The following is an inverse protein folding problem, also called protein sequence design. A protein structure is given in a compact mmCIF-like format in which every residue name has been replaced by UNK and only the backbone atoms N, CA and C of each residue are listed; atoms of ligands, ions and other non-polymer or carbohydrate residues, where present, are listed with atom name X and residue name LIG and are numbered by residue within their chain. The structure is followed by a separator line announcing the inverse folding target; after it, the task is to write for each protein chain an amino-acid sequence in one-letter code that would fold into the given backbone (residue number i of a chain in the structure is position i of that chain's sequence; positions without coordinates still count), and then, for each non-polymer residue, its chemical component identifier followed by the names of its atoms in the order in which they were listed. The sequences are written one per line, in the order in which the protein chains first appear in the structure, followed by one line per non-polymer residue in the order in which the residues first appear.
data_IF_510035039125
#
_entry.id   IF_510035039125
#
_cell.length_a   1.000
_cell.length_b   1.000
_cell.length_c   1.000
_cell.angle_alpha   90.00
_cell.angle_beta   90.00
_cell.angle_gamma   90.00
#
_symmetry.space_group_name_H-M   'P 1'
#
loop_
_entity.id
_entity.type
_entity.pdbx_description
1 polymer ?
#
# COMPACT_ATOMS: atom_id res chain seq x y z
N UNK A 1 -5.30 11.90 -27.52
CA UNK A 1 -5.06 10.26 -27.65
C UNK A 1 -5.31 9.68 -29.07
N UNK A 2 -4.46 8.92 -29.81
CA UNK A 2 -5.10 9.25 -31.24
C UNK A 2 -5.88 7.63 -31.68
N UNK A 3 -6.72 8.23 -32.15
CA UNK A 3 -7.87 7.30 -32.71
C UNK A 3 -7.74 6.52 -33.90
N UNK A 4 -7.06 6.14 -34.31
CA UNK A 4 -6.28 5.75 -35.43
C UNK A 4 -5.67 4.32 -34.71
N UNK A 5 -4.82 5.01 -33.81
CA UNK A 5 -4.30 3.93 -32.44
C UNK A 5 -5.18 3.10 -31.81
N UNK A 6 -6.18 3.23 -31.08
CA UNK A 6 -7.45 2.70 -30.91
C UNK A 6 -8.10 1.84 -31.29
N UNK A 7 -8.77 2.39 -32.61
CA UNK A 7 -9.31 1.35 -33.43
C UNK A 7 -8.33 0.57 -33.89
N UNK A 8 -7.37 -0.06 -34.10
CA UNK A 8 -5.92 -0.91 -34.48
C UNK A 8 -6.20 -1.37 -33.03
N UNK A 9 -6.28 -1.04 -31.77
CA UNK A 9 -5.97 -1.96 -30.94
C UNK A 9 -7.34 -2.66 -30.73
N UNK A 10 -8.50 -2.23 -30.89
CA UNK A 10 -9.61 -2.79 -30.62
C UNK A 10 -9.90 -4.18 -32.08
N UNK A 11 -9.56 -3.14 -33.34
CA UNK A 11 -9.60 -4.60 -33.74
C UNK A 11 -8.45 -5.65 -34.10
N UNK A 12 -7.58 -5.22 -33.56
CA UNK A 12 -6.26 -6.49 -32.79
C UNK A 12 -7.40 -7.62 -31.75
N UNK A 13 -7.34 -7.00 -31.18
CA UNK A 13 -8.57 -7.45 -29.99
C UNK A 13 -9.35 -8.80 -30.52
N UNK A 14 -10.27 -8.17 -31.55
CA UNK A 14 -11.44 -8.92 -31.74
C UNK A 14 -10.40 -10.13 -32.91
N UNK A 15 -9.68 -9.36 -33.97
CA UNK A 15 -9.77 -10.44 -34.65
C UNK A 15 -8.69 -11.44 -33.84
N UNK A 16 -8.20 -11.52 -32.39
CA UNK A 16 -7.41 -12.48 -31.85
C UNK A 16 -8.49 -13.60 -30.58
N UNK A 17 -9.77 -12.83 -31.18
CA UNK A 17 -11.07 -13.58 -30.66
C UNK A 17 -11.06 -13.32 -29.29
N UNK A 18 -10.49 -12.11 -28.55
CA UNK A 18 -9.98 -11.68 -26.84
C UNK A 18 -11.58 -10.69 -26.57
N UNK A 19 -11.83 -10.85 -27.76
CA UNK A 19 -13.10 -9.40 -27.37
C UNK A 19 -14.32 -10.42 -28.40
N UNK A 20 -15.74 -9.97 -28.19
CA UNK A 20 -16.90 -10.20 -29.11
C UNK A 20 -17.24 -8.61 -29.89
N UNK A 21 -17.63 -9.58 -30.97
CA UNK A 21 -18.05 -8.84 -32.05
C UNK A 21 -19.11 -7.78 -31.27
N UNK A 22 -19.98 -7.89 -30.50
CA UNK A 22 -21.04 -7.24 -29.53
C UNK A 22 -20.03 -5.68 -28.62
N UNK A 23 -18.94 -6.52 -28.45
CA UNK A 23 -18.06 -5.85 -27.36
C UNK A 23 -17.21 -5.00 -28.22
N UNK A 24 -16.27 -5.00 -29.31
CA UNK A 24 -15.96 -4.27 -30.68
C UNK A 24 -16.94 -3.28 -31.00
N UNK A 25 -17.91 -3.38 -31.49
CA UNK A 25 -19.09 -2.66 -31.86
C UNK A 25 -19.55 -1.25 -30.58
N UNK A 26 -19.76 -1.72 -29.56
CA UNK A 26 -19.89 -0.93 -28.19
C UNK A 26 -18.74 -0.41 -28.12
N UNK A 27 -17.17 -0.97 -27.60
CA UNK A 27 -16.21 -0.03 -27.74
C UNK A 27 -16.04 1.24 -28.90
N UNK A 28 -16.29 0.57 -30.22
CA UNK A 28 -16.06 1.41 -31.92
C UNK A 28 -17.26 2.82 -31.29
N UNK A 29 -18.26 2.15 -30.88
CA UNK A 29 -19.55 3.67 -30.66
C UNK A 29 -19.03 4.38 -29.99
N UNK A 30 -18.34 4.05 -28.34
CA UNK A 30 -17.41 5.00 -27.88
C UNK A 30 -16.93 5.62 -28.06
N UNK A 31 -15.68 5.44 -29.05
CA UNK A 31 -14.60 5.84 -30.32
C UNK A 31 -15.51 7.30 -30.70
N UNK A 32 -16.25 6.43 -31.11
CA UNK A 32 -17.09 7.60 -32.08
C UNK A 32 -17.72 8.89 -31.74
N UNK A 33 -18.63 8.24 -30.17
CA UNK A 33 -19.24 9.39 -29.44
C UNK A 33 -18.00 10.08 -28.78
N UNK A 34 -16.96 9.60 -28.44
CA UNK A 34 -15.94 10.05 -27.63
C UNK A 34 -14.95 11.29 -27.98
N UNK A 35 -15.96 12.39 -29.52
CA UNK A 35 -15.21 13.24 -29.44
C UNK A 35 -15.89 14.04 -29.03
N UNK A 36 -17.28 13.79 -28.17
CA UNK A 36 -18.30 14.17 -27.43
C UNK A 36 -17.53 13.84 -25.67
N UNK A 37 -17.76 14.94 -25.08
CA UNK A 37 -17.11 14.50 -23.49
C UNK A 37 -18.28 13.72 -22.77
N UNK A 38 -18.20 12.25 -22.37
CA UNK A 38 -18.67 11.52 -21.91
C UNK A 38 -18.69 12.03 -20.40
N UNK A 39 -19.42 13.19 -20.25
CA UNK A 39 -19.50 13.50 -18.65
C UNK A 39 -20.48 12.32 -17.94
N UNK A 40 -19.61 11.38 -17.47
CA UNK A 40 -19.77 10.46 -16.52
C UNK A 40 -21.09 11.00 -15.16
N UNK A 41 -22.08 10.56 -15.18
CA UNK A 41 -23.15 10.94 -14.56
C UNK A 41 -22.89 11.96 -13.08
N UNK A 42 -23.43 12.66 -12.38
CA UNK A 42 -23.64 13.77 -11.40
C UNK A 42 -23.18 12.77 -9.89
N UNK A 43 -22.56 11.72 -9.85
CA UNK A 43 -21.98 11.28 -8.21
C UNK A 43 -20.79 11.03 -9.36
N UNK A 44 -19.78 12.06 -8.24
CA UNK A 44 -17.95 11.68 -8.20
C UNK A 44 -17.79 10.25 -7.60
N UNK A 45 -16.34 9.90 -7.86
CA UNK A 45 -15.93 8.88 -7.37
C UNK A 45 -15.55 9.01 -6.05
N UNK A 46 -16.20 8.31 -4.78
CA UNK A 46 -15.68 8.05 -3.52
C UNK A 46 -15.15 6.84 -3.07
N UNK A 47 -14.14 7.56 -2.34
CA UNK A 47 -13.51 6.77 -1.75
C UNK A 47 -12.79 7.54 -0.17
N UNK A 48 -12.32 6.78 0.83
CA UNK A 48 -11.99 7.29 2.05
C UNK A 48 -12.39 8.25 2.49
N UNK A 49 -14.02 8.06 2.17
CA UNK A 49 -15.15 9.28 2.87
C UNK A 49 -15.02 10.53 2.09
N UNK A 50 -14.39 10.54 0.98
CA UNK A 50 -13.89 12.21 -0.12
C UNK A 50 -14.51 11.16 -1.33
N UNK A 51 -14.98 12.54 -2.11
CA UNK A 51 -15.49 12.15 -3.31
C UNK A 51 -14.62 12.91 -3.99
N UNK A 52 -14.38 12.46 -5.55
CA UNK A 52 -13.41 13.16 -6.31
C UNK A 52 -13.71 12.99 -7.46
N UNK A 53 -13.77 13.61 -8.69
CA UNK A 53 -14.02 13.94 -10.00
C UNK A 53 -13.82 12.45 -10.31
N UNK A 54 -13.12 12.18 -10.49
CA UNK A 54 -12.61 10.40 -11.43
C UNK A 54 -11.86 9.56 -10.48
N UNK A 55 -11.93 8.32 -10.74
CA UNK A 55 -11.06 7.40 -10.03
C UNK A 55 -9.53 7.64 -10.23
N UNK A 56 -9.31 8.41 -11.73
CA UNK A 56 -7.96 8.85 -11.75
C UNK A 56 -7.37 9.30 -10.50
N UNK A 57 -8.40 10.49 -10.22
CA UNK A 57 -7.96 11.55 -8.99
C UNK A 57 -7.81 10.90 -7.70
N UNK A 58 -8.85 10.09 -7.73
CA UNK A 58 -8.82 9.34 -5.95
C UNK A 58 -7.30 8.18 -6.18
N UNK A 59 -6.52 7.73 -7.48
CA UNK A 59 -5.74 6.79 -7.00
C UNK A 59 -4.70 7.75 -6.98
N UNK A 60 -4.42 8.87 -7.82
CA UNK A 60 -3.17 10.39 -7.71
C UNK A 60 -2.91 10.70 -6.11
N UNK A 61 -4.50 11.03 -5.65
CA UNK A 61 -4.10 11.31 -4.20
C UNK A 61 -3.87 10.34 -3.25
N UNK A 62 -3.75 8.61 -3.35
CA UNK A 62 -3.83 8.06 -2.76
C UNK A 62 -2.58 8.04 -2.82
N UNK A 63 -2.36 7.00 -4.34
CA UNK A 63 -0.50 6.75 -4.23
C UNK A 63 -0.17 7.95 -3.92
N UNK A 64 -0.17 9.27 -3.83
CA UNK A 64 1.18 10.10 -3.50
C UNK A 64 0.93 10.27 -1.45
N UNK A 65 0.36 10.09 -1.22
CA UNK A 65 0.02 9.93 0.66
C UNK A 65 0.71 8.83 0.91
N UNK A 66 0.40 7.63 0.00
CA UNK A 66 1.15 6.36 0.09
C UNK A 66 2.60 6.22 0.16
N UNK A 67 3.37 6.97 -0.84
CA UNK A 67 4.94 7.19 -1.51
C UNK A 67 5.63 8.15 -0.74
N UNK A 68 4.72 8.49 -0.05
CA UNK A 68 5.31 9.90 1.22
C UNK A 68 5.57 8.78 2.61
N UNK A 69 4.24 8.22 3.27
CA UNK A 69 4.20 7.47 4.28
C UNK A 69 5.50 6.34 3.88
N UNK A 70 5.18 5.44 3.11
CA UNK A 70 6.06 4.36 3.08
C UNK A 70 7.68 4.63 2.82
N UNK A 71 8.24 5.96 2.32
CA UNK A 71 9.34 6.08 2.23
C UNK A 71 9.96 6.78 3.72
N UNK A 72 8.50 7.06 4.30
CA UNK A 72 9.27 7.45 5.66
C UNK A 72 9.29 6.21 6.79
N UNK A 73 7.93 5.39 6.65
CA UNK A 73 8.22 4.45 7.43
C UNK A 73 9.80 3.34 6.94
N UNK A 74 9.94 3.04 5.55
CA UNK A 74 11.58 2.41 5.16
C UNK A 74 12.30 3.31 5.95
N UNK A 75 12.54 4.64 6.43
CA UNK A 75 13.47 5.40 7.02
C UNK A 75 13.60 5.05 8.49
N UNK A 76 12.52 4.98 8.91
CA UNK A 76 12.04 4.92 10.05
C UNK A 76 12.34 3.62 10.91
N UNK A 77 11.65 2.58 10.19
CA UNK A 77 12.26 0.92 10.42
C UNK A 77 13.75 0.85 10.56
N UNK A 78 14.39 1.00 9.56
CA UNK A 78 15.90 1.00 9.06
C UNK A 78 16.41 1.81 10.78
N UNK A 79 15.81 3.02 11.04
CA UNK A 79 16.58 3.75 12.16
C UNK A 79 16.06 3.08 13.44
N UNK A 80 15.24 2.44 13.47
CA UNK A 80 14.49 1.43 14.73
C UNK A 80 15.94 0.53 14.76
N UNK A 81 16.32 -0.38 13.22
CA UNK A 81 16.76 -1.59 12.90
C UNK A 81 18.65 -1.50 13.51
N UNK A 82 18.60 -0.40 13.32
CA UNK A 82 20.16 0.53 13.79
C UNK A 82 20.52 0.57 15.23
N UNK A 83 19.48 0.78 15.77
CA UNK A 83 19.39 1.28 17.79
C UNK A 83 18.96 -0.03 17.92
N UNK A 84 18.17 -1.11 17.42
CA UNK A 84 17.36 -1.71 18.14
C UNK A 84 18.50 -3.25 18.76
N UNK A 85 18.35 -3.18 20.14
CA UNK A 85 19.06 -4.27 21.15
C UNK A 85 18.77 -5.51 21.47
N UNK A 86 17.67 -5.82 20.24
CA UNK A 86 16.93 -6.78 20.88
C UNK A 86 17.28 -8.07 19.73
N UNK A 87 17.81 -8.64 19.68
CA UNK A 87 18.70 -9.73 18.12
C UNK A 87 17.58 -10.24 17.48
N UNK A 88 16.42 -10.95 18.11
CA UNK A 88 15.38 -11.59 17.50
C UNK A 88 14.29 -10.86 16.76
N UNK A 89 14.36 -9.67 16.55
CA UNK A 89 13.92 -8.89 15.77
C UNK A 89 14.51 -7.85 15.09
N UNK A 90 15.79 -7.82 15.02
CA UNK A 90 16.41 -7.23 14.48
C UNK A 90 16.63 -7.09 12.47
N UNK A 91 16.63 -8.16 12.13
CA UNK A 91 16.57 -8.51 10.57
C UNK A 91 15.15 -8.30 10.23
N UNK A 92 14.36 -8.33 10.78
CA UNK A 92 12.57 -8.56 10.84
C UNK A 92 12.57 -6.98 10.65
N UNK A 93 12.89 -6.02 11.37
CA UNK A 93 12.98 -4.71 10.75
C UNK A 93 13.92 -3.82 9.78
N UNK A 94 14.92 -4.61 9.44
CA UNK A 94 15.63 -4.89 8.21
C UNK A 94 14.92 -5.02 6.56
N UNK A 95 14.03 -6.12 7.38
CA UNK A 95 13.08 -6.95 5.66
C UNK A 95 11.66 -5.80 6.05
N UNK A 96 11.13 -5.35 6.85
CA UNK A 96 10.52 -4.57 6.86
C UNK A 96 10.49 -3.05 5.83
N UNK A 97 11.92 -2.55 6.49
CA UNK A 97 12.92 -1.06 6.02
C UNK A 97 12.85 -1.29 4.52
N UNK A 98 13.52 -2.47 4.01
CA UNK A 98 13.19 -2.50 2.54
C UNK A 98 12.37 -2.72 1.77
N UNK A 99 10.85 -3.69 2.10
CA UNK A 99 9.19 -3.02 1.66
C UNK A 99 8.93 -1.87 1.49
N UNK A 100 9.01 -1.30 3.03
CA UNK A 100 8.21 0.34 2.65
C UNK A 100 9.49 0.85 1.93
N UNK A 101 10.90 0.86 1.73
CA UNK A 101 10.99 1.63 0.70
C UNK A 101 11.12 1.30 -1.10
N UNK A 102 10.40 0.14 -0.93
CA UNK A 102 10.46 -0.61 -2.39
C UNK A 102 8.92 -0.22 -2.38
N UNK A 103 8.13 0.04 -1.81
CA UNK A 103 6.74 0.50 -2.06
C UNK A 103 6.52 2.31 -2.67
N UNK A 104 7.61 2.71 -1.33
CA UNK A 104 7.44 4.43 -1.90
C UNK A 104 8.07 4.56 -3.03
N UNK A 105 9.39 3.94 -3.61
CA UNK A 105 9.84 3.64 -4.81
C UNK A 105 8.71 3.62 -5.77
N UNK A 106 8.10 2.03 -6.07
CA UNK A 106 7.05 1.92 -6.86
C UNK A 106 6.17 2.98 -6.94
N UNK A 107 5.26 3.71 -5.82
CA UNK A 107 4.42 4.59 -5.89
C UNK A 107 5.01 5.54 -6.60
N UNK A 108 5.79 6.25 -6.34
CA UNK A 108 6.51 7.20 -7.27
C UNK A 108 6.62 7.17 -8.89
N UNK A 109 6.85 5.34 -8.76
CA UNK A 109 7.38 5.48 -10.41
C UNK A 109 5.84 5.04 -10.92
N UNK A 110 5.03 4.58 -9.93
CA UNK A 110 3.30 4.73 -10.96
C UNK A 110 2.76 6.23 -10.90
N UNK A 111 3.07 6.96 -10.40
CA UNK A 111 2.35 8.75 -10.29
C UNK A 111 3.47 9.01 -11.66
N UNK A 112 4.85 8.80 -11.92
CA UNK A 112 5.48 9.53 -12.99
C UNK A 112 4.72 8.81 -14.13
N UNK A 113 4.20 7.32 -14.16
CA UNK A 113 3.51 6.70 -15.58
C UNK A 113 2.10 6.78 -15.43
N UNK A 114 1.59 7.61 -14.48
CA UNK A 114 0.32 8.52 -14.71
C UNK A 114 0.41 9.78 -15.27
N UNK A 115 1.56 10.51 -14.99
CA UNK A 115 2.03 11.84 -15.54
C UNK A 115 1.78 12.63 -14.86
N UNK A 116 1.45 12.53 -13.53
CA UNK A 116 1.40 13.46 -11.68
C UNK A 116 2.67 13.71 -11.12
N UNK A 117 2.09 15.00 -10.74
CA UNK A 117 3.12 15.08 -9.73
C UNK A 117 3.09 14.75 -8.03
N UNK A 118 3.98 15.06 -7.66
CA UNK A 118 4.19 14.38 -6.19
C UNK A 118 3.89 15.44 -5.35
N UNK A 119 3.17 15.99 -4.18
CA UNK A 119 2.51 16.78 -3.92
C UNK A 119 2.15 16.44 -2.32
N UNK A 120 2.16 15.42 -2.37
CA UNK A 120 1.64 15.05 -0.61
C UNK A 120 3.22 15.37 0.08
N UNK A 121 2.95 15.93 1.79
CA UNK A 121 3.70 15.69 2.75
C UNK A 121 3.60 15.06 3.58
N UNK A 122 4.59 15.28 4.50
CA UNK A 122 4.39 13.78 5.70
C UNK A 122 3.14 14.52 6.77
N UNK A 123 2.21 13.32 6.81
CA UNK A 123 1.61 14.11 8.18
C UNK A 123 2.72 13.67 9.42
N UNK A 124 1.94 14.59 10.78
CA UNK A 124 2.38 14.43 11.81
C UNK A 124 2.56 13.28 12.41
N UNK A 125 1.93 12.14 12.29
CA UNK A 125 1.60 10.64 12.60
C UNK A 125 2.87 10.58 11.87
N UNK A 126 3.29 10.66 10.96
CA UNK A 126 4.15 10.13 10.01
C UNK A 126 5.50 10.15 11.03
N UNK A 127 5.91 11.61 11.26
CA UNK A 127 6.82 12.08 12.04
C UNK A 127 6.78 11.66 13.65
N UNK A 128 5.96 11.69 14.15
CA UNK A 128 6.07 11.12 15.27
C UNK A 128 6.24 9.93 15.68
N UNK A 129 5.58 8.89 14.29
CA UNK A 129 6.16 7.52 14.24
C UNK A 129 7.31 7.46 14.55
N UNK A 130 8.13 8.05 13.43
CA UNK A 130 9.86 7.90 12.91
C UNK A 130 10.74 8.27 14.22
N UNK A 131 9.87 9.60 14.96
CA UNK A 131 10.61 10.29 16.08
C UNK A 131 10.54 8.83 17.01
N UNK A 132 9.02 8.48 17.26
CA UNK A 132 9.43 7.33 18.64
C UNK A 132 9.93 5.96 18.25
N UNK A 133 10.65 5.23 16.63
CA UNK A 133 10.51 4.32 16.79
C UNK A 133 12.19 4.35 16.80
N UNK A 134 12.87 5.89 16.74
CA UNK A 134 14.48 6.08 16.48
C UNK A 134 14.95 6.49 18.16
N UNK A 135 13.98 7.01 18.77
CA UNK A 135 14.53 7.08 20.00
C UNK A 135 14.87 6.06 20.89
N UNK A 136 16.39 6.70 21.33
CA UNK A 136 16.98 5.30 22.17
C UNK A 136 17.21 5.40 23.44
N UNK A 137 16.21 5.91 24.28
CA UNK A 137 15.68 5.67 25.50
C UNK A 137 14.85 5.06 25.71
N UNK A 138 13.66 4.79 24.34
CA UNK A 138 12.81 3.46 24.07
C UNK A 138 13.54 2.34 24.27
N UNK A 139 13.18 1.21 25.02
CA UNK A 139 13.60 -0.16 24.79
C UNK A 139 12.97 -0.19 23.28
N UNK A 140 13.06 -1.70 22.33
CA UNK A 140 12.34 -2.12 21.47
C UNK A 140 10.92 -3.12 22.08
N UNK A 141 10.99 -3.54 23.25
CA UNK A 141 9.61 -3.79 23.33
C UNK A 141 8.84 -2.88 23.88
N UNK A 142 9.13 -1.60 24.38
CA UNK A 142 8.20 -0.20 24.36
C UNK A 142 7.54 0.27 23.12
N UNK A 143 8.55 -0.10 21.98
CA UNK A 143 8.33 0.41 20.72
C UNK A 143 7.18 -0.28 20.06
N UNK A 144 7.58 -1.76 20.03
CA UNK A 144 6.31 -2.88 19.76
C UNK A 144 4.89 -2.62 20.65
N UNK A 145 4.86 -2.03 21.94
CA UNK A 145 3.48 -1.92 22.73
C UNK A 145 2.74 -0.67 21.95
N UNK A 146 3.74 0.36 21.78
CA UNK A 146 3.28 1.48 21.44
C UNK A 146 2.64 1.47 19.63
N UNK A 147 3.44 0.31 18.75
CA UNK A 147 2.65 0.02 17.45
C UNK A 147 1.75 -0.77 17.28
N UNK A 148 1.66 -1.91 18.63
CA UNK A 148 0.51 -3.05 18.79
C UNK A 148 -0.74 -1.86 19.62
N UNK A 149 -0.66 -0.89 19.99
CA UNK A 149 -1.21 -0.14 20.32
C UNK A 149 -2.23 0.64 19.59
N UNK A 150 -1.46 1.00 18.41
CA UNK A 150 -2.03 2.26 17.43
C UNK A 150 -2.54 1.19 16.40
N UNK A 151 -1.97 -0.09 16.02
CA UNK A 151 -2.47 -1.34 15.28
C UNK A 151 -3.24 -2.47 15.99
N UNK A 152 -4.14 -2.72 16.60
CA UNK A 152 -4.43 -3.31 17.39
C UNK A 152 -5.10 -4.48 16.36
N UNK A 153 -5.74 -4.54 15.48
CA UNK A 153 -5.94 -5.77 14.05
C UNK A 153 -4.97 -5.40 12.94
N UNK A 154 -4.69 -6.30 12.72
CA UNK A 154 -3.66 -5.95 11.00
C UNK A 154 -4.76 -6.24 10.18
N UNK A 155 -5.39 -6.92 10.20
CA UNK A 155 -6.81 -7.21 9.13
C UNK A 155 -7.09 -5.90 8.97
N UNK A 156 -7.97 -5.38 10.18
CA UNK A 156 -8.74 -3.75 10.06
C UNK A 156 -7.83 -2.71 9.61
N UNK A 157 -6.42 -3.04 9.78
CA UNK A 157 -5.80 -1.47 9.83
C UNK A 157 -5.36 -1.39 7.93
N UNK A 158 -5.29 -2.89 7.38
CA UNK A 158 -4.92 -2.41 6.04
C UNK A 158 -6.24 -2.76 5.02
N UNK A 159 -7.07 -3.52 5.03
CA UNK A 159 -8.37 -3.57 4.79
C UNK A 159 -8.81 -1.77 4.04
N UNK A 160 -8.81 -0.56 4.24
CA UNK A 160 -8.89 0.17 3.45
C UNK A 160 -8.08 0.03 2.17
N UNK A 161 -7.03 -0.61 2.33
CA UNK A 161 -6.41 -0.56 0.53
C UNK A 161 -6.85 -1.60 -0.21
N UNK A 162 -7.18 -2.65 0.51
CA UNK A 162 -8.03 -3.76 -0.31
C UNK A 162 -9.36 -3.36 -0.89
N UNK A 163 -10.07 -2.61 -0.04
CA UNK A 163 -11.25 -1.83 -0.49
C UNK A 163 -11.22 -1.24 -1.40
N UNK A 164 -10.15 -0.20 -1.68
CA UNK A 164 -9.90 0.97 -2.48
C UNK A 164 -9.44 0.41 -3.48
N UNK A 165 -8.03 -0.96 -3.56
CA UNK A 165 -8.00 -1.75 -4.97
C UNK A 165 -8.98 -2.07 -5.64
N UNK A 166 -10.38 -2.58 -4.86
CA UNK A 166 -11.24 -3.47 -5.22
C UNK A 166 -12.67 -2.88 -5.89
N UNK A 167 -12.36 -1.37 -5.71
CA UNK A 167 -13.24 -0.27 -6.49
C UNK A 167 -12.72 0.39 -7.81
N UNK A 168 -10.75 0.17 -7.84
CA UNK A 168 -10.46 0.62 -9.37
C UNK A 168 -11.39 -0.73 -10.21
N UNK A 169 -11.35 0.15 -11.61
CA UNK A 169 -11.75 -0.40 -12.79
C UNK A 169 -11.51 -0.32 -13.83
N UNK A 170 -10.64 1.04 -13.88
CA UNK A 170 -10.18 1.17 -15.37
C UNK A 170 -8.95 0.97 -15.28
N UNK A 171 -7.71 1.40 -14.00
CA UNK A 171 -6.83 1.57 -13.84
C UNK A 171 -6.26 -0.16 -13.35
N UNK A 172 -6.24 -1.05 -13.80
CA UNK A 172 -5.99 -2.57 -13.86
C UNK A 172 -4.68 -2.50 -13.29
N UNK A 173 -3.59 -1.70 -13.84
CA UNK A 173 -2.33 -2.07 -12.97
C UNK A 173 -2.12 -1.55 -11.59
N UNK A 174 -2.52 -0.19 -11.54
CA UNK A 174 -2.74 0.24 -9.69
C UNK A 174 -3.60 -0.82 -9.34
N UNK A 175 -4.44 -1.08 -9.40
CA UNK A 175 -5.60 -2.37 -8.87
C UNK A 175 -4.31 -3.51 -8.38
N UNK A 176 -3.92 -4.64 -9.11
CA UNK A 176 -2.94 -5.03 -9.39
C UNK A 176 -1.46 -4.78 -7.83
N UNK A 177 -1.18 -3.96 -8.33
CA UNK A 177 -0.02 -3.00 -8.12
C UNK A 177 -0.58 -2.95 -5.95
N UNK A 178 -1.74 -2.43 -5.59
CA UNK A 178 -2.49 -2.11 -4.41
C UNK A 178 -2.76 -3.59 -3.35
N UNK A 179 -3.08 -4.72 -4.43
CA UNK A 179 -3.10 -5.87 -3.72
C UNK A 179 -2.41 -6.37 -3.67
N UNK A 180 -1.19 -6.02 -3.98
CA UNK A 180 0.42 -7.30 -3.60
C UNK A 180 0.53 -6.32 -2.78
N UNK A 181 0.47 -4.82 -2.49
CA UNK A 181 1.22 -3.62 -1.72
C UNK A 181 0.09 -4.57 -0.31
N UNK A 182 -0.92 -4.64 -0.08
CA UNK A 182 -1.89 -4.94 0.66
C UNK A 182 -1.49 -6.41 1.93
N UNK A 183 -1.11 -7.13 0.75
CA UNK A 183 -0.40 -8.70 1.39
C UNK A 183 1.01 -8.13 2.01
N UNK A 184 1.76 -7.40 1.68
CA UNK A 184 3.00 -7.14 1.88
C UNK A 184 2.79 -6.22 3.92
N UNK A 185 2.31 -5.12 3.37
CA UNK A 185 1.41 -4.09 4.47
C UNK A 185 0.78 -5.12 5.91
N UNK A 186 0.26 -6.10 5.18
CA UNK A 186 -0.12 -7.05 6.40
C UNK A 186 0.46 -7.94 7.21
N UNK A 187 1.37 -8.56 5.66
CA UNK A 187 2.55 -9.61 6.28
C UNK A 187 3.51 -8.24 7.75
N UNK A 188 4.13 -7.32 7.36
CA UNK A 188 4.68 -6.44 8.00
C UNK A 188 4.13 -6.46 9.10
N UNK A 189 2.66 -5.80 9.08
CA UNK A 189 2.06 -5.95 10.57
C UNK A 189 2.02 -6.82 11.98
N UNK A 190 1.48 -8.34 11.02
CA UNK A 190 1.23 -9.11 11.45
C UNK A 190 2.58 -9.84 12.29
N UNK A 191 3.37 -10.00 11.65
CA UNK A 191 4.88 -10.01 11.90
C UNK A 191 5.30 -8.88 13.51
N UNK A 192 5.23 -7.59 12.96
CA UNK A 192 4.76 -7.01 14.65
C UNK A 192 4.41 -7.49 15.71
N UNK A 193 3.39 -7.65 15.44
CA UNK A 193 1.92 -7.86 16.11
C UNK A 193 2.72 -9.39 17.20
N UNK A 194 2.95 -10.60 16.46
CA UNK A 194 3.59 -11.58 16.79
C UNK A 194 4.68 -11.17 17.56
N UNK A 195 5.91 -10.48 17.07
CA UNK A 195 7.63 -10.05 17.88
C UNK A 195 6.82 -9.37 19.01
N UNK A 196 5.85 -8.34 19.13
CA UNK A 196 5.41 -7.89 20.87
C UNK A 196 4.73 -8.91 21.65
N UNK A 197 4.13 -9.88 20.95
CA UNK A 197 3.07 -10.98 21.72
C UNK A 197 4.16 -12.29 22.53
N UNK A 198 5.46 -12.21 21.39
CA UNK A 198 6.65 -13.20 21.86
C UNK A 198 7.42 -12.61 23.19
N UNK A 199 7.89 -11.42 23.03
CA UNK A 199 8.51 -10.52 23.68
C UNK A 199 7.65 -10.38 25.17
N UNK A 200 6.33 -10.01 25.58
CA UNK A 200 5.47 -9.90 26.89
C UNK A 200 4.92 -10.99 26.87
N UNK A 201 5.11 -12.63 26.38
CA UNK A 201 4.83 -13.67 26.95
C UNK A 201 5.08 -14.32 28.21
N UNK A 202 4.16 -14.33 29.07
CA UNK A 202 4.65 -14.87 30.28
C UNK A 202 5.88 -15.79 30.26
N UNK A 203 7.20 -15.64 31.25
CA UNK A 203 8.39 -16.74 31.06
C UNK A 203 7.73 -17.84 31.28
N UNK A 204 7.67 -18.78 30.59
CA UNK A 204 7.40 -20.27 30.87
C UNK A 204 8.48 -20.59 31.57
N UNK A 205 8.26 -21.17 32.63
CA UNK A 205 9.29 -21.14 33.95
C UNK A 205 10.46 -22.59 32.95
N UNK A 206 11.57 -21.69 32.45
CA UNK A 206 12.44 -22.65 32.34
C UNK A 206 13.20 -23.44 33.48
N UNK A 207 12.08 -24.44 33.87
CA UNK A 207 12.07 -25.69 34.96
C UNK A 207 12.04 -26.86 34.13
N UNK A 208 13.18 -27.19 33.12
CA UNK A 208 13.45 -28.76 32.81
C UNK A 208 14.71 -28.22 31.89
N UNK A 209 15.55 -27.94 32.48
CA UNK A 209 17.21 -28.72 32.43
C UNK A 209 18.49 -28.23 33.62
N UNK A 210 18.54 -28.64 34.69
CA UNK A 210 19.64 -29.21 35.48
C UNK A 210 19.38 -30.26 36.57
N UNK A 211 20.20 -31.14 36.99
CA UNK A 211 20.32 -32.54 36.59
C UNK A 211 19.78 -33.13 38.06
N UNK A 212 19.73 -34.69 37.20
CA UNK A 212 19.76 -35.67 38.61
C UNK A 212 21.10 -36.53 38.55
N UNK A 213 21.73 -36.54 39.43
CA UNK A 213 23.07 -37.06 40.05
C UNK A 213 23.51 -38.60 39.67
#
# INVERSE_FOLDING_TARGET
MNRDFEFKQLLRAYRSGVITEETFEHEMANLETGAMEMTNGAGGFQAFGKTYKTEREAIIAFIDRARVAESNAGVAFNNWANVCKTDCIRSGLRMISERESYHGRMFERRLRDLGAECHAALSDDSRKFAETVSDQSLTDNEKLLRFNALVRDPEAAVKPIREFADMIKEDLETKEMLKLFHEDELSSTKWLQYACATLNAPAQATQMAQPAA
#
